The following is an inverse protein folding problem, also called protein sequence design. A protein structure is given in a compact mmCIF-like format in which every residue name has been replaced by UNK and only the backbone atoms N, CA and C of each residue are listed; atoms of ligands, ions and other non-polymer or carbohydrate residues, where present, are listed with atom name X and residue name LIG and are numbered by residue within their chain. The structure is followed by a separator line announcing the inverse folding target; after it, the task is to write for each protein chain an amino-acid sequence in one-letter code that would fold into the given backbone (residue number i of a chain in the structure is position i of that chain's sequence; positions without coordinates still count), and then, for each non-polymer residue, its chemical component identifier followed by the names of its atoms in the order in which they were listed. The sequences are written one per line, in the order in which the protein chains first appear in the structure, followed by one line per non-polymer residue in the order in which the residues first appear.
data_IF_237986682015
#
_entry.id   IF_237986682015
#
_cell.length_a   1.000
_cell.length_b   1.000
_cell.length_c   1.000
_cell.angle_alpha   90.00
_cell.angle_beta   90.00
_cell.angle_gamma   90.00
#
_symmetry.space_group_name_H-M   'P 1'
#
loop_
_entity.id
_entity.type
_entity.pdbx_description
1 polymer ?
#
# COMPACT_ATOMS: atom_id res chain seq x y z
N UNK A 1 41.17 -5.71 15.07
CA UNK A 1 39.94 -7.23 16.23
C UNK A 1 40.25 -7.74 14.20
N UNK A 2 39.82 -8.64 14.62
CA UNK A 2 39.62 -10.10 13.48
C UNK A 2 38.54 -9.68 13.01
N UNK A 3 38.38 -9.16 11.61
CA UNK A 3 37.05 -9.07 10.51
C UNK A 3 36.11 -10.10 11.03
N UNK A 4 34.72 -9.65 11.78
CA UNK A 4 33.72 -10.84 11.51
C UNK A 4 33.43 -11.75 10.71
N UNK A 5 33.39 -12.93 10.32
CA UNK A 5 33.24 -13.53 9.58
C UNK A 5 32.03 -13.26 8.67
N UNK A 6 31.25 -11.67 8.69
CA UNK A 6 30.03 -11.43 8.43
C UNK A 6 29.62 -10.68 7.15
N UNK A 7 30.09 -11.57 6.05
CA UNK A 7 30.08 -10.96 4.80
C UNK A 7 29.95 -12.07 3.21
N UNK A 8 29.55 -13.56 3.66
CA UNK A 8 29.94 -14.44 2.85
C UNK A 8 29.32 -14.64 1.74
N UNK A 9 27.75 -14.56 1.55
CA UNK A 9 26.85 -14.19 0.57
C UNK A 9 27.61 -12.88 0.09
N UNK A 10 27.86 -11.67 -0.04
CA UNK A 10 27.77 -10.98 -0.65
C UNK A 10 29.52 -10.75 -1.89
N UNK A 11 30.20 -11.38 -0.60
CA UNK A 11 31.50 -11.67 -1.20
C UNK A 11 31.43 -12.82 -2.30
N UNK A 12 30.78 -14.07 -1.70
CA UNK A 12 30.95 -15.23 -2.66
C UNK A 12 30.03 -15.11 -4.14
N UNK A 13 29.18 -13.69 -3.81
CA UNK A 13 28.68 -13.08 -5.28
C UNK A 13 29.42 -12.13 -5.79
N UNK A 14 30.85 -11.82 -5.63
CA UNK A 14 31.47 -11.04 -6.32
C UNK A 14 31.64 -9.69 -5.76
N UNK A 15 30.44 -8.97 -4.91
CA UNK A 15 30.33 -7.56 -4.70
C UNK A 15 30.79 -7.85 -3.20
N UNK A 16 32.24 -6.91 -3.60
CA UNK A 16 32.77 -6.23 -2.72
C UNK A 16 32.59 -4.87 -1.45
N UNK A 17 31.51 -4.15 -1.95
CA UNK A 17 31.30 -3.44 -1.19
C UNK A 17 29.69 -2.91 -1.80
N UNK A 18 28.79 -3.77 -0.09
CA UNK A 18 27.29 -3.70 -0.38
C UNK A 18 26.89 -2.21 -0.16
N UNK A 19 27.32 -1.11 0.54
CA UNK A 19 27.27 0.09 0.54
C UNK A 19 27.04 0.40 -0.85
N UNK A 20 28.20 0.35 -1.19
CA UNK A 20 28.41 0.69 -3.36
C UNK A 20 26.98 0.42 -4.30
N UNK A 21 26.92 -0.87 -3.83
CA UNK A 21 25.87 -1.62 -4.86
C UNK A 21 24.49 -1.22 -4.41
N UNK A 22 23.87 -0.80 -3.13
CA UNK A 22 22.94 -0.28 -2.33
C UNK A 22 22.93 0.99 -3.18
N UNK A 23 23.68 2.03 -2.80
CA UNK A 23 23.65 3.26 -3.81
C UNK A 23 23.61 3.08 -5.10
N UNK A 24 23.92 2.52 -5.76
CA UNK A 24 23.52 2.69 -7.69
C UNK A 24 22.17 2.20 -7.41
N UNK A 25 21.58 1.46 -6.78
CA UNK A 25 20.66 0.82 -6.83
C UNK A 25 19.16 1.42 -6.58
N UNK A 26 19.40 1.79 -5.35
CA UNK A 26 17.98 2.97 -4.34
C UNK A 26 18.34 4.38 -4.53
N UNK A 27 19.75 4.96 -4.39
CA UNK A 27 19.46 6.13 -4.73
C UNK A 27 18.95 7.11 -5.90
N UNK A 28 18.11 7.67 -5.53
CA UNK A 28 17.47 8.63 -6.70
C UNK A 28 17.62 9.81 -5.98
N UNK A 29 17.99 11.30 -6.71
CA UNK A 29 17.56 12.40 -6.66
C UNK A 29 16.47 12.81 -7.04
N UNK A 30 15.19 11.76 -7.09
CA UNK A 30 14.04 11.93 -6.95
C UNK A 30 13.26 12.37 -5.35
N UNK A 31 12.56 13.72 -5.10
CA UNK A 31 11.93 14.35 -4.25
C UNK A 31 10.59 13.03 -4.13
N UNK A 32 10.52 12.25 -3.52
CA UNK A 32 9.13 11.49 -2.40
C UNK A 32 7.96 11.98 -2.43
N UNK A 33 8.12 12.73 -1.38
CA UNK A 33 7.00 13.79 -1.18
C UNK A 33 5.76 14.27 -2.36
N UNK A 34 6.19 14.41 -3.14
CA UNK A 34 5.54 14.97 -4.80
C UNK A 34 5.15 13.77 -5.40
N UNK A 35 5.40 12.20 -5.13
CA UNK A 35 4.75 11.34 -5.63
C UNK A 35 3.41 10.33 -5.30
N UNK A 36 3.31 10.70 -3.92
CA UNK A 36 2.32 9.74 -3.52
C UNK A 36 0.90 10.79 -3.40
N UNK A 37 0.76 11.89 -3.71
CA UNK A 37 -0.48 12.44 -4.44
C UNK A 37 -0.29 12.57 -6.17
N UNK A 38 0.25 11.85 -6.51
CA UNK A 38 -0.15 11.63 -7.76
C UNK A 38 -1.06 10.69 -8.16
N UNK A 39 -2.13 10.53 -8.88
CA UNK A 39 -2.94 9.33 -8.65
C UNK A 39 -2.59 8.09 -9.03
N UNK A 40 -1.13 8.33 -10.55
CA UNK A 40 -0.82 6.96 -10.93
C UNK A 40 -0.05 6.43 -9.88
N UNK A 41 0.72 7.15 -8.70
CA UNK A 41 1.61 6.67 -7.92
C UNK A 41 1.02 5.75 -6.80
N UNK A 42 -0.76 6.23 -6.89
CA UNK A 42 -0.93 4.90 -5.83
C UNK A 42 -1.43 3.27 -5.88
N UNK A 43 -0.91 3.08 -7.18
CA UNK A 43 -1.19 1.38 -7.90
C UNK A 43 0.21 1.10 -7.86
N UNK A 44 1.10 1.43 -6.95
CA UNK A 44 2.43 1.05 -7.26
C UNK A 44 2.45 -0.32 -6.02
N UNK A 45 2.99 -1.53 -5.74
CA UNK A 45 3.31 -2.30 -4.83
C UNK A 45 3.70 -1.83 -3.36
N UNK A 46 4.73 -1.03 -3.93
CA UNK A 46 5.55 -0.35 -2.54
C UNK A 46 4.31 0.45 -2.43
N UNK A 47 3.82 1.69 -2.74
CA UNK A 47 2.48 2.37 -2.22
C UNK A 47 1.48 1.35 -0.96
N UNK A 48 0.93 0.35 -1.64
CA UNK A 48 0.25 -0.30 -0.83
C UNK A 48 1.20 -0.44 0.51
N UNK A 49 2.26 -1.44 0.83
CA UNK A 49 3.16 -1.25 1.55
C UNK A 49 3.67 -0.19 2.23
N UNK A 50 3.54 1.12 1.90
CA UNK A 50 3.93 2.30 2.55
C UNK A 50 2.80 2.67 3.27
N UNK A 51 1.30 2.54 2.37
CA UNK A 51 0.06 3.06 3.15
C UNK A 51 -0.31 1.82 4.41
N UNK A 52 -0.31 0.64 4.40
CA UNK A 52 0.07 -0.03 5.44
C UNK A 52 0.27 0.24 6.97
N UNK A 53 1.76 0.58 6.61
CA UNK A 53 2.79 1.72 7.43
C UNK A 53 2.01 2.52 7.65
N UNK A 54 1.46 3.37 7.20
CA UNK A 54 0.69 4.98 7.47
C UNK A 54 -0.13 4.47 8.19
N UNK A 55 -1.06 3.67 7.71
CA UNK A 55 -2.58 2.97 8.22
C UNK A 55 -2.61 2.85 9.77
N UNK A 56 -1.37 2.24 10.37
CA UNK A 56 -1.06 1.79 11.80
C UNK A 56 -0.02 2.68 12.58
N UNK A 57 1.17 3.21 12.02
CA UNK A 57 1.52 4.14 12.79
C UNK A 57 1.02 5.43 13.46
N UNK A 58 0.87 5.63 14.73
CA UNK A 58 -0.31 6.59 15.48
C UNK A 58 0.97 8.16 15.22
N UNK A 59 -0.21 9.02 14.76
CA UNK A 59 0.29 10.58 14.37
C UNK A 59 0.87 11.11 15.91
N UNK A 60 1.68 11.76 15.52
CA UNK A 60 3.03 12.26 16.47
C UNK A 60 3.76 11.32 17.25
N UNK A 61 3.69 10.08 16.90
CA UNK A 61 4.80 9.29 17.35
C UNK A 61 6.41 9.56 16.46
N UNK A 62 6.93 8.61 17.50
CA UNK A 62 8.83 8.25 16.63
C UNK A 62 8.98 7.52 16.34
N UNK A 63 8.85 7.06 14.78
CA UNK A 63 9.77 6.12 13.86
C UNK A 63 10.83 5.90 13.76
N UNK A 64 10.99 4.62 13.58
CA UNK A 64 12.43 4.23 12.71
C UNK A 64 12.57 3.50 12.07
N UNK A 65 12.65 3.97 10.50
CA UNK A 65 13.07 3.35 9.42
C UNK A 65 14.27 2.38 8.90
N UNK A 66 14.21 0.92 9.05
CA UNK A 66 15.58 0.26 9.07
C UNK A 66 15.38 -0.01 7.86
N UNK A 67 16.33 0.46 7.43
CA UNK A 67 16.66 0.26 5.74
C UNK A 67 16.27 1.38 4.80
N UNK A 68 16.37 2.37 4.85
CA UNK A 68 15.63 3.70 4.69
C UNK A 68 15.15 4.05 3.77
N UNK A 69 16.57 3.52 2.46
CA UNK A 69 16.54 4.03 1.08
C UNK A 69 16.81 5.44 1.09
N UNK A 70 16.07 5.81 -0.34
CA UNK A 70 16.02 7.25 -0.54
C UNK A 70 14.96 7.68 0.17
N UNK A 71 14.15 6.92 1.32
CA UNK A 71 12.91 7.82 2.39
C UNK A 71 11.59 7.76 1.83
N UNK A 72 10.82 6.29 1.39
CA UNK A 72 10.14 6.16 1.07
C UNK A 72 9.01 6.43 2.08
N UNK A 73 8.78 6.23 3.30
CA UNK A 73 8.13 6.81 4.32
C UNK A 73 8.22 8.49 4.49
N UNK A 74 8.55 9.47 3.69
CA UNK A 74 8.27 10.89 3.64
C UNK A 74 7.16 11.14 4.44
N UNK A 75 5.71 10.61 3.39
CA UNK A 75 4.14 10.74 4.12
C UNK A 75 4.09 10.42 5.20
N UNK A 76 4.96 10.11 6.05
CA UNK A 76 4.45 10.32 7.87
C UNK A 76 4.49 11.44 8.14
N UNK A 77 5.49 11.81 7.32
CA UNK A 77 5.50 13.67 8.16
C UNK A 77 4.11 13.89 8.24
N UNK A 78 2.64 13.72 7.17
CA UNK A 78 1.45 14.11 7.37
C UNK A 78 1.02 14.11 8.86
N UNK A 79 1.47 12.68 9.51
CA UNK A 79 0.97 12.44 10.61
C UNK A 79 1.53 13.08 12.09
N UNK A 80 2.47 14.02 11.49
CA UNK A 80 3.23 15.01 12.68
C UNK A 80 4.73 13.78 13.10
N UNK A 81 4.55 13.02 12.61
CA UNK A 81 5.84 11.91 12.96
C UNK A 81 6.80 12.45 12.85
N UNK A 82 7.46 11.91 14.02
CA UNK A 82 9.57 12.43 13.78
C UNK A 82 9.94 11.12 13.05
N UNK A 83 10.49 11.15 11.99
CA UNK A 83 11.03 9.85 11.18
C UNK A 83 12.47 10.13 10.92
N UNK A 84 12.84 9.10 11.83
CA UNK A 84 14.05 8.67 11.68
C UNK A 84 14.46 7.51 10.80
N UNK A 85 15.73 7.43 9.75
CA UNK A 85 15.93 6.39 8.95
C UNK A 85 17.32 6.00 9.47
N UNK A 86 17.36 4.51 9.09
CA UNK A 86 18.89 4.15 8.86
C UNK A 86 18.84 3.47 7.63
N UNK A 87 20.00 3.22 6.96
CA UNK A 87 20.37 3.01 5.97
C UNK A 87 22.21 2.40 5.88
N UNK A 88 22.09 1.28 5.20
CA UNK A 88 23.58 1.03 4.99
C UNK A 88 24.72 2.06 4.19
N UNK A 89 23.97 2.77 3.15
CA UNK A 89 24.32 3.70 1.94
C UNK A 89 24.31 5.42 2.74
N UNK A 90 25.46 5.79 3.07
CA UNK A 90 25.54 7.03 3.36
C UNK A 90 24.80 7.87 2.59
N UNK A 91 24.81 7.45 1.24
CA UNK A 91 24.06 8.68 -0.04
C UNK A 91 22.25 8.28 0.35
N UNK A 92 21.83 6.84 0.33
CA UNK A 92 21.09 6.96 0.94
C UNK A 92 20.05 7.52 1.86
N UNK A 93 21.23 7.38 2.98
CA UNK A 93 20.87 8.28 4.29
C UNK A 93 20.54 10.41 3.96
N UNK A 94 21.55 10.15 3.52
CA UNK A 94 21.06 12.01 2.72
C UNK A 94 20.52 12.03 1.88
N UNK A 95 19.86 10.74 1.17
CA UNK A 95 18.55 11.57 -0.22
C UNK A 95 17.46 11.49 0.66
N UNK A 96 17.06 9.86 1.84
CA UNK A 96 16.28 10.39 2.87
C UNK A 96 15.82 11.53 3.22
N UNK A 97 16.97 12.11 4.17
CA UNK A 97 17.05 13.39 4.72
C UNK A 97 16.22 14.51 3.93
N UNK A 98 16.49 14.39 2.75
CA UNK A 98 16.42 15.64 1.61
C UNK A 98 14.70 15.10 1.51
N UNK A 99 14.71 14.30 1.26
CA UNK A 99 13.07 13.64 1.14
C UNK A 99 12.44 14.19 2.59
N UNK A 100 12.78 14.37 3.50
CA UNK A 100 12.06 15.48 4.59
C UNK A 100 11.98 14.23 6.08
N UNK A 101 12.89 13.15 6.51
CA UNK A 101 13.33 12.51 6.96
C UNK A 101 14.00 12.99 8.39
N UNK A 102 13.36 13.54 9.41
CA UNK A 102 14.16 14.48 10.92
C UNK A 102 15.29 14.05 10.87
N UNK A 103 15.76 13.09 11.03
CA UNK A 103 17.13 12.29 11.54
C UNK A 103 17.38 11.19 10.35
N UNK A 104 18.80 11.19 10.50
CA UNK A 104 19.22 10.23 9.12
C UNK A 104 20.53 10.04 9.76
N UNK A 105 21.13 8.04 9.46
CA UNK A 105 22.41 8.09 9.91
C UNK A 105 22.71 6.76 9.05
N UNK A 106 23.78 6.63 8.47
CA UNK A 106 24.28 5.56 8.15
C UNK A 106 24.94 4.49 8.79
N UNK A 107 24.74 3.27 9.15
CA UNK A 107 24.89 2.15 10.25
C UNK A 107 24.58 0.50 9.71
N UNK A 108 25.68 -0.06 10.35
CA UNK A 108 24.84 -1.51 10.04
C UNK A 108 23.65 -2.04 10.92
N UNK A 109 22.36 -2.60 10.59
CA UNK A 109 21.47 -2.73 11.18
C UNK A 109 21.69 -3.75 12.20
N UNK A 110 22.48 -4.89 12.29
CA UNK A 110 23.23 -5.08 13.39
C UNK A 110 23.59 -4.80 14.64
N UNK A 111 24.28 -3.42 14.50
CA UNK A 111 24.81 -2.33 15.43
C UNK A 111 23.98 -0.72 15.75
N UNK A 112 22.86 -0.55 15.63
CA UNK A 112 22.38 0.79 15.94
C UNK A 112 22.78 1.65 16.80
N UNK A 113 23.36 2.88 15.77
CA UNK A 113 23.95 4.06 16.92
C UNK A 113 22.73 4.71 17.45
N UNK A 114 21.49 4.16 17.76
CA UNK A 114 20.46 4.55 18.69
C UNK A 114 20.12 4.38 20.52
N UNK A 115 19.82 4.89 21.01
CA UNK A 115 19.92 4.63 22.40
C UNK A 115 18.37 3.34 22.91
N UNK A 116 18.35 3.14 23.79
CA UNK A 116 17.28 1.71 23.78
C UNK A 116 16.32 3.11 24.66
N UNK A 117 15.34 1.62 24.02
CA UNK A 117 13.67 2.58 24.06
C UNK A 117 13.03 4.21 23.62
N UNK A 118 14.10 4.24 22.06
CA UNK A 118 13.58 5.60 21.79
C UNK A 118 12.41 5.66 20.83
N UNK A 119 12.04 4.93 20.23
CA UNK A 119 10.84 4.71 19.32
C UNK A 119 10.01 4.04 19.46
N UNK A 120 8.47 4.76 19.08
CA UNK A 120 7.10 3.87 19.13
C UNK A 120 7.04 3.14 18.42
N UNK A 121 7.53 3.00 16.76
CA UNK A 121 7.56 1.81 16.04
C UNK A 121 8.80 1.79 15.47
N UNK A 122 8.72 0.75 15.23
CA UNK A 122 10.13 0.65 13.94
C UNK A 122 9.56 -0.53 13.24
N UNK A 123 9.81 0.25 11.57
CA UNK A 123 9.47 0.11 10.48
C UNK A 123 10.16 -0.45 9.76
N UNK A 124 10.24 -1.31 8.50
CA UNK A 124 10.96 -2.01 7.69
C UNK A 124 10.72 -2.42 6.80
N UNK A 125 10.57 -2.49 5.26
CA UNK A 125 10.26 -2.57 4.10
C UNK A 125 11.28 -2.79 3.23
N UNK A 126 11.28 -4.65 3.12
CA UNK A 126 11.79 -4.89 1.79
C UNK A 126 13.37 -4.92 2.21
N UNK A 127 14.13 -5.24 3.60
CA UNK A 127 15.24 -5.40 3.85
C UNK A 127 15.74 -6.67 4.41
N UNK A 128 14.70 -6.89 5.28
CA UNK A 128 15.27 -8.76 6.14
C UNK A 128 16.19 -9.77 4.78
N UNK A 129 14.89 -9.50 3.91
CA UNK A 129 15.59 -10.35 2.72
C UNK A 129 17.42 -10.36 2.66
N UNK A 130 17.71 -9.17 2.48
CA UNK A 130 19.24 -8.79 2.19
C UNK A 130 20.00 -8.33 3.38
N UNK A 131 19.63 -9.13 4.69
CA UNK A 131 20.37 -9.13 5.58
C UNK A 131 20.78 -11.25 5.72
N UNK A 132 22.23 -10.83 6.19
CA UNK A 132 22.12 -12.42 6.52
C UNK A 132 21.37 -13.26 6.96
N UNK A 133 21.65 -14.86 6.55
CA UNK A 133 20.83 -15.52 7.69
C UNK A 133 21.35 -15.27 9.01
N UNK A 134 22.54 -15.13 9.39
CA UNK A 134 23.47 -15.37 10.44
C UNK A 134 23.43 -13.63 11.51
N UNK A 135 23.26 -12.87 10.56
CA UNK A 135 23.15 -11.80 11.52
C UNK A 135 21.33 -10.72 11.73
N UNK A 136 20.63 -11.57 11.55
CA UNK A 136 18.98 -11.29 11.46
C UNK A 136 19.32 -11.57 13.04
N UNK A 137 18.96 -12.38 13.89
CA UNK A 137 19.07 -12.35 15.04
C UNK A 137 19.41 -11.07 16.24
N UNK A 138 20.23 -10.64 15.27
CA UNK A 138 21.29 -9.25 16.05
C UNK A 138 20.34 -8.02 15.68
N UNK A 139 19.87 -8.12 14.33
CA UNK A 139 19.36 -6.80 13.77
C UNK A 139 17.82 -6.67 14.62
N UNK A 140 17.07 -8.03 14.56
CA UNK A 140 15.81 -8.32 15.41
C UNK A 140 16.03 -8.10 17.01
N UNK A 141 17.25 -8.30 17.74
CA UNK A 141 17.78 -7.82 18.74
C UNK A 141 17.66 -6.43 19.22
N UNK A 142 18.61 -5.52 18.13
CA UNK A 142 18.46 -4.38 18.05
C UNK A 142 17.45 -3.44 17.82
N UNK A 143 16.13 -4.10 16.99
CA UNK A 143 14.94 -3.90 16.83
C UNK A 143 14.19 -3.67 17.80
N UNK A 144 13.98 -4.37 18.90
CA UNK A 144 13.38 -4.85 19.95
C UNK A 144 14.10 -3.46 21.08
N UNK A 145 15.70 -3.76 21.31
CA UNK A 145 16.22 -3.02 22.00
C UNK A 145 15.75 -1.17 21.81
N UNK A 146 15.71 -0.60 20.74
CA UNK A 146 14.82 0.50 20.20
C UNK A 146 13.88 1.08 20.43
N UNK A 147 13.11 0.00 20.22
CA UNK A 147 11.78 -0.33 20.86
C UNK A 147 11.36 0.42 22.48
N UNK A 148 10.37 1.64 22.57
CA UNK A 148 9.91 1.45 23.79
C UNK A 148 9.03 0.26 24.54
N UNK A 149 8.57 0.06 25.77
CA UNK A 149 8.23 -0.94 26.14
C UNK A 149 6.76 -0.99 25.30
N UNK A 150 6.24 -1.83 24.99
CA UNK A 150 4.99 -2.02 24.41
C UNK A 150 4.82 -0.85 22.38
N UNK A 151 6.25 -0.55 22.01
CA UNK A 151 6.14 -0.63 20.82
C UNK A 151 6.29 -1.27 19.88
N UNK A 152 5.87 -1.32 18.75
CA UNK A 152 5.57 -2.15 17.84
C UNK A 152 6.37 -2.25 16.60
N UNK A 153 7.01 -3.44 16.21
CA UNK A 153 7.62 -3.41 14.97
C UNK A 153 6.78 -3.75 13.38
N UNK A 154 7.25 -3.16 12.71
CA UNK A 154 6.04 -3.77 11.30
C UNK A 154 7.28 -3.74 10.46
N UNK A 155 6.84 -4.73 9.84
CA UNK A 155 7.92 -5.40 8.66
C UNK A 155 7.34 -5.89 7.42
N UNK A 156 7.48 -5.42 6.15
CA UNK A 156 7.12 -5.99 4.75
C UNK A 156 8.12 -6.89 4.65
N UNK A 157 7.91 -8.06 3.89
CA UNK A 157 9.20 -8.75 3.75
C UNK A 157 8.72 -10.01 2.79
N UNK A 158 9.84 -10.17 1.77
CA UNK A 158 10.11 -10.51 0.84
C UNK A 158 10.25 -12.06 1.11
N UNK A 159 9.29 -13.20 0.81
CA UNK A 159 9.83 -15.07 1.39
C UNK A 159 10.17 -15.34 -0.31
N UNK A 160 11.01 -16.34 0.22
CA UNK A 160 11.09 -17.59 -0.69
C UNK A 160 9.91 -18.63 -0.87
N UNK A 161 9.95 -19.82 -1.70
CA UNK A 161 9.58 -21.05 -1.46
C UNK A 161 10.92 -21.87 -1.80
N UNK A 162 11.36 -22.20 -0.75
CA UNK A 162 12.65 -23.49 -0.80
C UNK A 162 12.31 -24.76 -1.37
N UNK A 163 10.95 -25.35 -1.90
CA UNK A 163 10.58 -26.21 -2.95
C UNK A 163 10.85 -25.68 -4.69
N UNK A 164 10.72 -24.41 -4.85
CA UNK A 164 10.68 -23.87 -5.97
C UNK A 164 11.90 -23.38 -6.40
N UNK A 165 13.10 -23.20 -5.44
CA UNK A 165 14.13 -22.40 -5.01
C UNK A 165 15.71 -23.35 -4.49
N UNK A 166 16.62 -23.88 -5.40
CA UNK A 166 17.75 -24.18 -5.02
C UNK A 166 18.38 -23.20 -3.73
N UNK A 167 19.07 -24.01 -2.25
CA UNK A 167 19.26 -23.13 -1.29
C UNK A 167 20.45 -22.47 -1.84
N UNK A 168 20.97 -21.03 -1.55
CA UNK A 168 22.32 -20.69 -1.38
C UNK A 168 23.57 -21.49 -1.26
N UNK A 169 23.37 -22.45 -0.22
CA UNK A 169 24.65 -23.22 -0.53
C UNK A 169 25.16 -24.38 -1.58
N UNK A 170 23.31 -24.74 -2.42
CA UNK A 170 23.55 -25.65 -3.46
C UNK A 170 23.50 -24.92 -4.42
N UNK A 171 23.68 -23.33 -4.97
CA UNK A 171 24.17 -22.40 -6.13
C UNK A 171 25.81 -22.85 -6.06
N UNK A 172 26.06 -22.84 -7.28
CA UNK A 172 27.38 -22.55 -7.70
C UNK A 172 27.71 -20.45 -8.26
N UNK A 173 28.82 -20.43 -7.67
CA UNK A 173 29.21 -19.23 -7.41
C UNK A 173 28.41 -18.08 -8.76
N UNK A 174 28.39 -18.57 -10.00
CA UNK A 174 27.71 -17.81 -11.13
C UNK A 174 26.20 -18.07 -10.91
N UNK A 175 25.69 -19.02 -10.32
CA UNK A 175 24.22 -18.83 -10.04
C UNK A 175 23.87 -17.97 -9.16
N UNK A 176 24.99 -17.92 -7.90
CA UNK A 176 24.77 -16.86 -6.81
C UNK A 176 24.97 -16.10 -7.13
N UNK A 177 25.97 -15.11 -7.42
CA UNK A 177 26.13 -13.84 -8.62
C UNK A 177 25.11 -13.36 -9.49
N UNK A 178 24.25 -14.63 -9.88
CA UNK A 178 23.17 -13.79 -10.96
C UNK A 178 22.28 -13.69 -10.00
N UNK A 179 22.12 -14.41 -8.64
CA UNK A 179 20.98 -14.19 -8.09
C UNK A 179 20.86 -13.25 -7.00
N UNK A 180 22.02 -12.95 -6.58
CA UNK A 180 22.43 -11.33 -5.41
C UNK A 180 22.54 -10.24 -6.34
N UNK A 181 23.01 -10.27 -7.64
CA UNK A 181 23.12 -8.90 -8.18
C UNK A 181 21.86 -8.48 -8.89
N UNK A 182 21.30 -9.39 -9.08
CA UNK A 182 19.44 -9.06 -9.56
C UNK A 182 18.92 -8.00 -8.64
N UNK A 183 18.78 -8.84 -7.36
CA UNK A 183 17.68 -7.99 -6.09
C UNK A 183 18.94 -7.26 -4.70
N UNK A 184 19.78 -8.74 -4.79
CA UNK A 184 20.85 -8.38 -3.71
C UNK A 184 20.27 -9.08 -2.24
N UNK A 185 19.65 -10.32 -2.94
CA UNK A 185 19.19 -10.75 -1.41
C UNK A 185 20.32 -12.36 -0.93
N UNK A 186 20.50 -12.03 0.18
CA UNK A 186 21.56 -12.85 0.33
C UNK A 186 21.08 -13.69 1.62
N UNK A 187 19.40 -13.37 2.20
CA UNK A 187 18.84 -14.33 3.43
C UNK A 187 17.58 -14.41 2.96
N UNK A 188 17.23 -14.97 1.58
CA UNK A 188 15.27 -15.18 2.07
C UNK A 188 14.86 -16.24 2.83
N UNK A 189 14.40 -16.03 3.84
CA UNK A 189 13.12 -17.16 4.73
C UNK A 189 11.96 -17.14 4.03
N UNK A 190 11.70 -18.69 4.36
CA UNK A 190 10.21 -18.96 3.85
C UNK A 190 8.95 -18.20 5.01
N UNK A 191 7.64 -18.06 4.85
CA UNK A 191 6.90 -17.28 5.59
C UNK A 191 6.76 -17.99 7.26
N UNK A 192 7.26 -18.56 7.04
CA UNK A 192 6.74 -19.70 8.67
C UNK A 192 7.97 -19.42 9.87
N UNK A 193 9.61 -19.79 8.94
CA UNK A 193 10.63 -18.90 9.36
C UNK A 193 10.35 -17.76 9.54
N UNK A 194 10.49 -16.66 9.09
CA UNK A 194 10.39 -15.19 9.39
C UNK A 194 9.59 -14.94 10.87
N UNK A 195 8.22 -15.65 10.85
CA UNK A 195 7.39 -15.53 12.34
C UNK A 195 7.92 -16.29 13.04
N UNK A 196 8.22 -17.39 13.17
CA UNK A 196 9.13 -18.07 14.07
C UNK A 196 10.31 -17.56 14.33
N UNK A 197 11.27 -16.58 13.69
CA UNK A 197 12.15 -15.73 14.11
C UNK A 197 11.81 -14.99 15.07
N UNK A 198 10.54 -13.72 14.26
CA UNK A 198 10.03 -12.53 14.99
C UNK A 198 9.54 -13.35 16.78
N UNK A 199 9.01 -14.56 16.62
CA UNK A 199 8.32 -15.04 18.16
C UNK A 199 10.07 -15.29 19.15
N UNK A 200 10.70 -15.40 18.68
CA UNK A 200 11.86 -15.73 20.03
C UNK A 200 12.45 -14.51 20.30
N UNK A 201 11.86 -13.23 19.88
CA UNK A 201 11.80 -11.93 19.90
C UNK A 201 10.86 -10.81 21.00
N UNK A 202 9.46 -11.32 20.36
CA UNK A 202 8.38 -10.33 21.04
C UNK A 202 7.02 -11.80 21.64
N UNK A 203 6.82 -11.41 22.40
CA UNK A 203 5.69 -12.12 22.82
C UNK A 203 4.53 -12.16 21.91
N UNK A 204 4.30 -11.19 21.19
CA UNK A 204 3.55 -11.24 20.36
C UNK A 204 3.34 -10.64 19.17
N UNK A 205 3.28 -11.74 18.08
CA UNK A 205 3.45 -11.21 16.24
C UNK A 205 2.57 -12.08 15.68
N UNK A 206 1.75 -11.16 14.90
CA UNK A 206 0.87 -11.27 13.85
C UNK A 206 1.54 -11.24 12.44
N UNK A 207 1.52 -12.42 11.90
CA UNK A 207 1.80 -12.03 10.06
C UNK A 207 0.58 -12.32 9.03
N UNK A 208 0.75 -11.82 8.09
CA UNK A 208 -0.03 -12.25 7.01
C UNK A 208 0.48 -12.05 5.87
N UNK A 209 0.13 -13.61 5.16
CA UNK A 209 0.72 -13.38 3.67
C UNK A 209 0.04 -12.65 2.62
N UNK A 210 0.54 -12.31 1.66
CA UNK A 210 0.51 -11.91 0.64
C UNK A 210 1.14 -12.39 -0.49
N UNK A 211 0.41 -12.38 -2.05
CA UNK A 211 0.80 -12.47 -2.81
C UNK A 211 0.92 -11.18 -3.87
N UNK A 212 2.36 -11.20 -3.93
CA UNK A 212 2.49 -10.19 -5.16
C UNK A 212 2.40 -10.69 -6.67
N UNK A 213 0.73 -10.99 -7.03
CA UNK A 213 0.46 -11.04 -8.04
C UNK A 213 0.39 -9.91 -9.25
N UNK A 214 0.50 -8.84 -8.60
CA UNK A 214 0.89 -7.39 -9.60
C UNK A 214 2.36 -7.64 -9.98
N UNK A 215 3.01 -8.38 -10.85
CA UNK A 215 3.97 -8.52 -11.40
C UNK A 215 4.10 -7.40 -11.99
N UNK A 216 4.57 -5.71 -11.57
CA UNK A 216 4.92 -4.72 -13.07
C UNK A 216 5.49 -5.64 -13.80
N UNK A 217 5.58 -5.22 -15.27
CA UNK A 217 6.26 -5.56 -16.39
C UNK A 217 7.64 -5.60 -16.26
N UNK A 218 8.24 -4.65 -15.36
CA UNK A 218 9.58 -4.86 -15.07
C UNK A 218 10.07 -6.67 -14.22
N UNK A 219 9.03 -6.39 -13.59
CA UNK A 219 9.08 -7.92 -12.51
C UNK A 219 8.79 -8.95 -13.25
N UNK A 220 7.57 -8.88 -14.31
CA UNK A 220 7.46 -9.89 -15.13
C UNK A 220 8.35 -10.27 -16.47
N UNK A 221 8.91 -9.26 -16.60
CA UNK A 221 10.48 -9.45 -17.73
C UNK A 221 11.20 -10.43 -16.73
N UNK A 222 11.28 -9.69 -16.00
CA UNK A 222 12.39 -10.26 -14.65
C UNK A 222 12.69 -11.71 -14.45
N UNK A 223 11.26 -12.29 -14.44
CA UNK A 223 10.85 -13.85 -13.73
C UNK A 223 10.90 -14.48 -15.37
N UNK A 224 10.56 -14.21 -16.32
CA UNK A 224 10.54 -14.61 -17.61
C UNK A 224 12.09 -14.81 -17.90
N UNK A 225 12.68 -13.92 -17.64
CA UNK A 225 14.67 -13.81 -17.76
C UNK A 225 14.94 -15.10 -17.04
N UNK A 226 14.87 -14.87 -15.74
CA UNK A 226 14.71 -15.95 -14.59
C UNK A 226 14.30 -17.20 -14.37
N UNK A 227 13.32 -18.09 -14.29
CA UNK A 227 12.43 -18.98 -14.99
C UNK A 227 12.57 -20.12 -15.87
N UNK A 228 12.69 -19.38 -17.43
CA UNK A 228 12.71 -19.30 -18.05
C UNK A 228 10.74 -19.87 -18.82
N UNK A 229 10.33 -19.03 -18.41
CA UNK A 229 9.37 -19.13 -18.59
C UNK A 229 8.58 -18.87 -20.01
N UNK A 230 8.02 -19.57 -20.98
CA UNK A 230 8.26 -19.48 -21.44
C UNK A 230 6.53 -18.69 -22.22
N UNK A 231 6.77 -17.11 -22.86
CA UNK A 231 6.06 -16.45 -23.26
C UNK A 231 5.97 -15.75 -24.79
N UNK A 232 5.34 -15.54 -25.30
CA UNK A 232 5.55 -14.98 -26.62
C UNK A 232 6.78 -13.95 -27.04
N UNK A 233 7.85 -13.91 -27.35
CA UNK A 233 8.94 -13.25 -27.75
C UNK A 233 8.73 -11.86 -27.87
N UNK A 234 7.55 -11.80 -28.77
CA UNK A 234 6.78 -10.12 -29.24
C UNK A 234 6.22 -9.52 -27.97
N UNK A 235 5.86 -10.27 -27.24
CA UNK A 235 5.19 -10.09 -26.03
C UNK A 235 6.37 -9.17 -24.63
N UNK A 236 7.03 -9.94 -24.69
CA UNK A 236 8.52 -9.68 -24.16
C UNK A 236 9.06 -8.61 -24.74
N UNK A 237 9.29 -8.17 -25.85
CA UNK A 237 10.17 -7.43 -26.65
C UNK A 237 9.15 -6.14 -26.44
N UNK A 238 7.76 -6.38 -27.06
CA UNK A 238 6.86 -5.15 -26.29
C UNK A 238 7.03 -4.64 -25.54
N UNK A 239 7.34 -5.61 -24.12
CA UNK A 239 7.08 -4.93 -22.41
C UNK A 239 8.55 -4.03 -22.51
N UNK A 240 9.60 -4.42 -22.89
CA UNK A 240 11.09 -4.29 -23.18
C UNK A 240 10.90 -2.95 -23.83
N UNK A 241 10.08 -2.75 -24.55
CA UNK A 241 10.17 -1.19 -25.73
C UNK A 241 8.91 -0.56 -25.11
N UNK A 242 8.24 -0.47 -24.18
CA UNK A 242 7.62 0.28 -23.48
C UNK A 242 8.29 1.11 -22.60
N UNK A 243 8.06 2.69 -22.80
CA UNK A 243 8.12 3.64 -22.77
C UNK A 243 7.91 4.02 -21.17
N UNK A 244 8.80 4.93 -20.05
CA UNK A 244 8.43 4.73 -18.88
C UNK A 244 6.77 4.96 -18.47
N UNK A 245 5.85 5.88 -19.41
CA UNK A 245 4.70 6.14 -19.07
C UNK A 245 3.73 5.16 -19.82
N UNK A 246 3.96 4.34 -20.63
CA UNK A 246 3.35 3.08 -21.27
C UNK A 246 3.27 1.80 -20.21
N UNK A 247 4.62 1.42 -19.74
CA UNK A 247 5.26 1.13 -18.80
C UNK A 247 4.14 0.79 -17.86
N UNK A 248 4.23 2.60 -17.07
CA UNK A 248 3.28 2.67 -15.70
C UNK A 248 1.68 2.38 -16.33
N UNK A 249 1.20 2.65 -17.59
CA UNK A 249 -0.06 2.20 -17.54
C UNK A 249 -0.49 0.87 -17.92
N UNK A 250 0.87 0.03 -18.73
CA UNK A 250 0.65 -1.80 -18.50
C UNK A 250 0.57 -1.90 -16.90
N UNK A 251 1.28 -1.58 -16.02
CA UNK A 251 1.22 -1.72 -14.16
C UNK A 251 0.18 -1.44 -13.89
N UNK A 252 -0.47 -0.13 -14.30
CA UNK A 252 -1.95 -0.07 -14.29
C UNK A 252 -3.18 -1.16 -14.38
N UNK A 253 -3.40 -1.64 -15.79
CA UNK A 253 -3.96 -2.18 -15.63
C UNK A 253 -3.58 -3.81 -15.45
N UNK A 254 -2.61 -4.38 -15.34
CA UNK A 254 -2.37 -5.48 -14.58
C UNK A 254 -2.23 -5.61 -13.12
N UNK A 255 -2.11 -4.53 -12.25
CA UNK A 255 -1.69 -4.50 -10.95
C UNK A 255 -3.36 -4.26 -10.01
N UNK A 256 -3.84 -4.33 -10.60
CA UNK A 256 -5.75 -4.57 -10.45
C UNK A 256 -5.99 -6.02 -9.49
N UNK A 257 -5.07 -7.01 -10.08
CA UNK A 257 -5.66 -8.45 -9.31
C UNK A 257 -5.80 -8.49 -8.01
N UNK A 258 -4.93 -7.85 -7.06
CA UNK A 258 -5.21 -8.66 -5.55
C UNK A 258 -5.44 -7.75 -4.50
N UNK A 259 -6.50 -7.55 -4.01
CA UNK A 259 -6.87 -7.73 -3.27
C UNK A 259 -6.56 -9.15 -1.88
N UNK A 260 -6.87 -9.62 -1.02
CA UNK A 260 -6.58 -10.47 0.08
C UNK A 260 -6.90 -11.57 -0.45
N UNK A 261 -6.06 -12.49 -0.85
CA UNK A 261 -5.88 -13.44 -1.29
C UNK A 261 -6.76 -14.58 -0.88
N UNK A 262 -6.66 -14.65 0.51
CA UNK A 262 -7.43 -15.10 1.89
C UNK A 262 -8.66 -15.21 1.41
N UNK A 263 -9.24 -14.08 0.70
CA UNK A 263 -10.46 -14.31 0.46
C UNK A 263 -10.83 -14.61 -1.11
N UNK A 264 -9.73 -15.24 -2.02
CA UNK A 264 -9.89 -15.72 -2.83
C UNK A 264 -10.42 -17.07 -2.72
N UNK A 265 -9.91 -17.75 -2.46
CA UNK A 265 -9.94 -19.61 -1.96
C UNK A 265 -9.32 -20.19 -2.67
N UNK A 266 -8.42 -19.39 -3.52
CA UNK A 266 -7.27 -20.33 -4.36
C UNK A 266 -6.16 -20.74 -4.24
N UNK A 267 -5.49 -22.05 -4.48
CA UNK A 267 -4.19 -22.23 -4.23
C UNK A 267 -3.42 -21.76 -5.52
N UNK A 268 -2.52 -20.84 -4.88
CA UNK A 268 -1.11 -20.17 -5.92
C UNK A 268 -0.21 -21.23 -5.37
N UNK A 269 1.02 -21.04 -6.51
CA UNK A 269 2.71 -21.34 -6.54
C UNK A 269 2.93 -20.34 -5.24
N UNK A 270 3.84 -21.06 -4.41
CA UNK A 270 4.41 -20.36 -2.92
C UNK A 270 5.36 -19.23 -3.60
N UNK A 271 6.15 -18.99 -4.83
CA UNK A 271 6.90 -18.42 -5.42
C UNK A 271 6.41 -16.64 -5.37
N UNK A 272 6.40 -15.56 -4.89
CA UNK A 272 6.40 -14.15 -4.99
C UNK A 272 5.46 -14.27 -3.74
N UNK A 273 5.95 -15.02 -2.67
CA UNK A 273 4.85 -14.89 -1.46
C UNK A 273 5.67 -13.43 -0.82
N UNK A 274 4.91 -12.39 -0.28
CA UNK A 274 5.56 -11.47 0.49
C UNK A 274 4.77 -11.93 1.82
N UNK A 275 5.12 -11.29 3.13
CA UNK A 275 4.66 -10.93 4.43
C UNK A 275 4.60 -9.90 5.09
N UNK A 276 3.48 -9.09 5.47
CA UNK A 276 2.94 -8.90 6.44
C UNK A 276 3.36 -8.94 7.92
N UNK A 277 4.00 -8.31 8.62
CA UNK A 277 4.41 -8.96 10.04
C UNK A 277 4.34 -7.70 10.98
N UNK A 278 3.91 -8.00 12.27
CA UNK A 278 3.77 -7.41 13.17
C UNK A 278 4.41 -7.52 14.54
N UNK A 279 4.63 -7.15 15.15
CA UNK A 279 5.47 -7.72 16.44
C UNK A 279 5.75 -6.59 17.64
N UNK A 280 5.42 -7.03 18.48
CA UNK A 280 5.34 -6.31 19.30
C UNK A 280 5.33 -7.24 21.59
N UNK A 281 5.73 -6.51 22.69
CA UNK A 281 5.84 -7.36 24.10
C UNK A 281 4.02 -7.03 24.53
N UNK A 282 3.49 -6.53 23.95
CA UNK A 282 2.11 -6.27 24.32
C UNK A 282 1.25 -6.96 22.77
N UNK A 283 -0.15 -7.21 23.48
CA UNK A 283 -1.18 -7.31 23.35
C UNK A 283 -1.27 -6.55 21.39
N UNK A 284 -1.65 -7.26 20.10
CA UNK A 284 -1.28 -6.53 19.14
C UNK A 284 -2.98 -5.95 19.28
N UNK A 285 -3.23 -4.55 18.31
CA UNK A 285 -4.50 -4.38 18.02
C UNK A 285 -4.97 -5.37 16.97
N UNK A 286 -6.17 -4.90 16.27
CA UNK A 286 -6.42 -5.40 14.96
C UNK A 286 -5.36 -5.39 14.08
N UNK A 287 -5.26 -6.40 13.17
CA UNK A 287 -4.01 -6.58 11.95
C UNK A 287 -3.88 -4.88 11.12
N UNK A 288 -5.26 -4.38 10.91
CA UNK A 288 -5.62 -3.11 10.41
C UNK A 288 -5.48 -2.03 11.38
N UNK A 289 -5.28 -0.92 11.51
CA UNK A 289 -5.87 0.51 12.63
C UNK A 289 -5.43 0.09 13.62
N UNK A 290 -4.00 -0.15 14.20
CA UNK A 290 -3.46 -0.48 15.43
C UNK A 290 -3.32 1.08 16.39
N UNK A 291 -3.48 2.21 15.33
CA UNK A 291 -3.06 3.69 16.20
C UNK A 291 -4.55 4.54 16.04
N UNK A 292 -5.67 3.70 16.32
CA UNK A 292 -6.91 4.43 16.68
C UNK A 292 -6.99 4.72 17.91
N UNK A 293 -6.50 6.24 18.44
CA UNK A 293 -7.14 6.91 18.90
C UNK A 293 -8.44 7.33 18.09
N UNK A 294 -9.52 6.82 19.27
CA UNK A 294 -10.83 7.12 18.37
C UNK A 294 -11.15 8.60 18.05
N UNK A 295 -10.69 9.57 17.70
CA UNK A 295 -11.07 10.98 17.87
C UNK A 295 -10.23 11.94 16.86
N UNK A 296 -9.15 11.45 16.56
CA UNK A 296 -8.09 12.23 15.37
C UNK A 296 -8.51 12.11 14.15
N UNK A 297 -8.66 10.96 13.50
CA UNK A 297 -9.19 10.88 12.19
C UNK A 297 -10.66 10.93 11.88
N UNK A 298 -11.49 10.93 13.06
CA UNK A 298 -12.96 11.59 12.85
C UNK A 298 -13.10 12.83 13.16
N UNK A 299 -14.10 13.39 11.91
CA UNK A 299 -14.89 14.26 12.49
C UNK A 299 -15.84 13.69 13.68
N UNK A 300 -15.74 14.19 14.89
CA UNK A 300 -15.60 13.25 16.36
C UNK A 300 -17.01 12.43 16.41
N UNK A 301 -17.72 11.78 16.78
CA UNK A 301 -18.26 10.81 17.32
C UNK A 301 -18.77 11.83 18.66
N UNK A 302 -19.52 13.10 17.91
CA UNK A 302 -20.75 14.37 19.10
C UNK A 302 -21.90 12.70 19.17
N UNK A 303 -21.30 12.50 20.00
CA UNK A 303 -22.12 11.53 21.36
C UNK A 303 -22.72 12.99 22.13
N UNK A 304 -23.31 14.21 21.18
CA UNK A 304 -24.15 14.82 22.50
C UNK A 304 -25.72 15.36 21.93
N UNK A 305 -26.52 13.66 22.21
CA UNK A 305 -27.83 13.95 22.19
C UNK A 305 -28.61 14.75 21.49
N UNK A 306 -28.16 15.40 20.50
CA UNK A 306 -29.16 15.94 19.36
C UNK A 306 -29.50 16.07 17.66
N UNK A 307 -28.29 14.86 16.98
CA UNK A 307 -28.51 14.44 16.13
C UNK A 307 -27.08 13.91 15.19
N UNK A 308 -27.36 12.25 14.68
CA UNK A 308 -25.93 11.87 14.44
C UNK A 308 -25.62 11.43 13.03
N UNK A 309 -24.72 12.34 13.45
CA UNK A 309 -23.70 11.88 11.93
C UNK A 309 -23.19 10.29 11.82
N UNK A 310 -23.39 9.80 10.29
CA UNK A 310 -23.28 8.25 9.90
C UNK A 310 -22.41 8.47 8.78
N UNK A 311 -21.35 7.73 9.04
CA UNK A 311 -21.12 6.92 7.43
C UNK A 311 -21.17 6.17 6.92
N UNK A 312 -22.50 6.08 6.14
CA UNK A 312 -22.63 5.05 5.58
C UNK A 312 -21.57 3.96 5.19
N UNK A 313 -20.59 3.96 4.29
CA UNK A 313 -19.44 3.22 3.65
C UNK A 313 -18.64 2.30 4.70
N UNK A 314 -19.48 2.37 6.07
CA UNK A 314 -18.65 2.43 7.20
C UNK A 314 -19.57 1.38 8.26
N UNK A 315 -20.44 1.85 8.08
CA UNK A 315 -21.60 1.93 9.44
C UNK A 315 -22.05 0.30 9.03
N UNK A 316 -22.00 -0.67 8.11
CA UNK A 316 -23.02 -1.43 7.34
C UNK A 316 -24.51 -1.32 7.75
N UNK A 317 -24.96 0.01 7.59
CA UNK A 317 -26.23 0.40 7.40
C UNK A 317 -26.47 1.24 6.06
N UNK A 318 -26.01 0.62 5.89
CA UNK A 318 -25.82 0.86 3.75
C UNK A 318 -26.12 -0.43 2.85
N UNK A 319 -26.63 -0.45 2.11
CA UNK A 319 -26.96 -1.24 0.74
C UNK A 319 -26.48 -0.86 -0.90
N UNK A 320 -25.50 -1.31 -1.14
CA UNK A 320 -24.70 -0.38 -2.29
C UNK A 320 -25.54 -1.15 -3.37
N UNK A 321 -26.01 -1.00 -4.50
CA UNK A 321 -26.60 -1.64 -5.65
C UNK A 321 -25.17 -2.32 -6.52
N UNK A 322 -26.08 -2.77 -7.77
CA UNK A 322 -24.82 -3.24 -8.13
C UNK A 322 -23.22 -2.89 -8.93
N UNK A 323 -22.27 -3.04 -8.54
CA UNK A 323 -21.04 -2.30 -9.03
C UNK A 323 -19.83 -3.40 -7.75
N UNK A 324 -18.68 -2.41 -7.53
CA UNK A 324 -17.10 -2.83 -7.10
C UNK A 324 -17.82 -2.09 -6.04
N UNK A 325 -17.57 -2.70 -4.38
CA UNK A 325 -18.09 -2.00 -3.04
C UNK A 325 -16.79 -2.76 -2.56
N UNK A 326 -15.61 -2.05 -2.24
CA UNK A 326 -13.95 -2.88 -1.13
C UNK A 326 -14.59 -2.37 0.05
N UNK A 327 -15.22 -3.12 1.08
CA UNK A 327 -15.59 -2.41 2.65
C UNK A 327 -14.06 -2.59 3.54
N UNK A 328 -12.88 -3.62 2.90
CA UNK A 328 -11.78 -3.51 4.03
C UNK A 328 -10.79 -2.39 2.98
N UNK A 329 -11.13 -2.16 2.34
CA UNK A 329 -9.91 -0.50 2.22
C UNK A 329 -10.26 0.80 2.92
N UNK A 330 -8.67 1.40 3.06
CA UNK A 330 -9.28 2.99 3.93
C UNK A 330 -8.77 4.08 3.18
N UNK A 331 -10.42 4.49 2.48
CA UNK A 331 -11.11 4.76 2.98
C UNK A 331 -11.56 3.51 2.36
N UNK A 332 -13.02 3.20 2.61
CA UNK A 332 -13.75 1.99 1.50
C UNK A 332 -14.40 3.07 0.36
N UNK A 333 -14.05 1.97 -0.64
CA UNK A 333 -14.63 2.91 -2.33
C UNK A 333 -15.66 2.32 -2.56
N UNK A 334 -16.96 2.81 -3.33
CA UNK A 334 -17.59 2.34 -3.89
C UNK A 334 -17.47 2.74 -5.42
N UNK A 335 -17.73 1.89 -6.44
CA UNK A 335 -17.45 1.99 -7.74
C UNK A 335 -19.13 1.25 -8.72
N UNK A 336 -19.47 2.01 -9.51
CA UNK A 336 -20.23 1.46 -9.91
C UNK A 336 -20.29 1.05 -11.43
N UNK A 337 -20.44 0.21 -12.46
CA UNK A 337 -20.39 -0.50 -13.56
C UNK A 337 -21.51 0.26 -14.41
N UNK A 338 -21.85 1.10 -14.37
CA UNK A 338 -22.58 2.06 -15.10
C UNK A 338 -22.67 3.62 -14.93
N UNK A 339 -23.67 4.49 -15.81
CA UNK A 339 -23.64 5.71 -15.48
C UNK A 339 -24.20 6.07 -14.46
N UNK A 340 -24.70 5.08 -13.62
CA UNK A 340 -25.65 5.12 -12.53
C UNK A 340 -25.26 4.28 -10.89
N UNK A 341 -24.97 5.32 -10.59
CA UNK A 341 -24.64 4.50 -9.09
C UNK A 341 -25.56 4.81 -7.27
N UNK A 342 -26.20 3.42 -6.61
CA UNK A 342 -27.06 3.90 -5.84
C UNK A 342 -26.55 3.47 -4.61
N UNK A 343 -26.91 3.87 -3.23
CA UNK A 343 -26.81 3.80 -2.12
C UNK A 343 -28.03 3.92 -0.99
N UNK A 344 -28.86 2.87 -0.78
CA UNK A 344 -29.78 2.63 -0.18
C UNK A 344 -29.26 2.32 1.52
N UNK A 345 -30.10 3.40 2.27
CA UNK A 345 -29.69 3.42 3.90
C UNK A 345 -31.07 3.75 4.50
N UNK A 346 -30.71 3.88 5.88
CA UNK A 346 -32.03 4.38 6.79
C UNK A 346 -31.53 5.11 8.28
N UNK A 347 -32.16 5.91 8.06
CA UNK A 347 -31.77 6.94 8.89
C UNK A 347 -33.40 7.53 9.45
N UNK A 348 -33.57 8.36 10.86
CA UNK A 348 -34.74 8.57 10.91
C UNK A 348 -35.28 10.32 10.06
N UNK A 349 -34.32 11.15 10.35
CA UNK A 349 -34.46 12.63 10.05
C UNK A 349 -32.97 12.43 9.37
N UNK A 350 -33.09 13.20 7.65
CA UNK A 350 -31.67 13.62 6.98
C UNK A 350 -31.40 14.84 6.49
N UNK A 351 -30.59 15.79 7.19
CA UNK A 351 -30.19 17.22 6.98
C UNK A 351 -28.93 17.21 5.83
N UNK A 352 -28.12 16.74 5.66
CA UNK A 352 -26.86 16.63 4.47
C UNK A 352 -26.54 15.37 4.49
N UNK A 353 -26.03 15.31 3.12
CA UNK A 353 -25.40 14.53 2.08
C UNK A 353 -24.06 15.03 2.13
N UNK A 354 -23.37 14.61 2.72
CA UNK A 354 -21.43 14.48 2.15
C UNK A 354 -21.14 13.12 1.85
N UNK A 355 -19.69 13.55 0.52
CA UNK A 355 -19.24 12.66 -0.04
C UNK A 355 -17.76 12.82 -0.56
N UNK A 356 -17.01 11.88 -0.81
CA UNK A 356 -15.73 12.66 -1.29
C UNK A 356 -15.97 11.07 -2.85
N UNK A 357 -15.68 12.20 -3.98
CA UNK A 357 -16.00 11.49 -5.33
C UNK A 357 -14.78 12.13 -5.92
N UNK A 358 -14.00 11.25 -7.24
CA UNK A 358 -13.10 11.14 -8.28
C UNK A 358 -13.23 10.15 -9.86
N UNK A 359 -12.78 10.55 -10.56
CA UNK A 359 -13.05 9.63 -11.77
C UNK A 359 -11.46 9.58 -12.65
N UNK A 360 -11.57 8.44 -13.62
CA UNK A 360 -9.91 8.67 -13.74
C UNK A 360 -10.19 8.72 -15.65
N UNK A 361 -11.15 9.04 -15.93
CA UNK A 361 -11.72 9.57 -17.32
C UNK A 361 -10.38 10.07 -18.07
N UNK A 362 -9.90 9.50 -19.58
CA UNK A 362 -8.88 10.17 -19.55
C UNK A 362 -8.74 11.56 -20.13
N UNK A 363 -10.32 11.35 -20.81
CA UNK A 363 -10.55 12.69 -22.28
C UNK A 363 -11.53 14.27 -21.20
N UNK A 364 -11.10 14.10 -20.02
CA UNK A 364 -11.88 14.62 -19.19
C UNK A 364 -11.24 16.83 -19.44
N UNK A 365 -10.03 17.10 -20.32
CA UNK A 365 -9.86 18.45 -20.16
C UNK A 365 -11.23 18.76 -21.80
N UNK A 366 -11.08 17.51 -22.86
CA UNK A 366 -11.69 18.03 -23.86
C UNK A 366 -13.32 17.49 -23.59
N UNK A 367 -13.88 16.22 -23.30
CA UNK A 367 -14.93 15.98 -22.90
C UNK A 367 -15.27 15.79 -21.22
N UNK A 368 -15.56 17.43 -20.81
CA UNK A 368 -15.95 17.30 -19.28
C UNK A 368 -17.03 15.93 -18.53
N UNK A 369 -16.98 15.10 -17.66
CA UNK A 369 -18.07 14.78 -17.50
C UNK A 369 -18.90 15.20 -16.38
N UNK A 370 -19.86 15.08 -17.02
CA UNK A 370 -20.97 15.89 -16.09
C UNK A 370 -21.76 14.29 -14.98
N UNK A 371 -21.96 15.29 -13.88
CA UNK A 371 -22.06 14.33 -12.69
C UNK A 371 -23.31 15.16 -11.82
N UNK A 372 -24.40 14.22 -11.85
CA UNK A 372 -26.08 14.56 -11.01
C UNK A 372 -26.06 13.65 -9.97
N UNK A 373 -26.19 14.47 -8.66
CA UNK A 373 -26.71 13.64 -7.40
C UNK A 373 -28.04 13.44 -6.91
N UNK A 374 -28.67 12.71 -6.41
CA UNK A 374 -29.60 12.46 -6.06
C UNK A 374 -30.15 11.94 -5.27
N UNK A 375 -31.38 12.24 -4.11
CA UNK A 375 -31.99 11.61 -2.79
C UNK A 375 -33.58 11.37 -2.98
N UNK A 376 -33.75 9.75 -3.11
CA UNK A 376 -35.00 9.61 -3.48
C UNK A 376 -35.85 10.35 -4.83
N UNK A 377 -35.10 10.11 -5.82
CA UNK A 377 -35.36 10.70 -7.38
C UNK A 377 -35.27 11.97 -7.08
N UNK A 378 -35.16 12.88 -6.24
CA UNK A 378 -34.77 14.66 -6.10
C UNK A 378 -33.65 15.08 -6.40
N UNK A 379 -33.11 15.68 -7.55
CA UNK A 379 -31.66 16.41 -7.94
C UNK A 379 -31.25 17.09 -6.39
N UNK A 380 -30.43 17.25 -6.23
CA UNK A 380 -29.95 17.66 -5.34
C UNK A 380 -28.79 18.54 -5.72
N UNK A 381 -27.85 17.88 -6.55
CA UNK A 381 -26.86 18.86 -7.02
C UNK A 381 -26.43 18.19 -8.52
N UNK A 382 -25.76 19.17 -9.50
CA UNK A 382 -25.51 18.93 -10.65
C UNK A 382 -23.92 19.51 -10.87
N UNK A 383 -22.68 19.12 -11.17
CA UNK A 383 -21.32 19.79 -11.80
C UNK A 383 -20.36 18.62 -13.10
N UNK A 384 -19.83 19.50 -13.20
CA UNK A 384 -18.80 18.98 -14.53
C UNK A 384 -17.21 18.98 -13.69
N UNK A 385 -16.88 17.68 -14.20
CA UNK A 385 -15.29 17.41 -13.62
C UNK A 385 -14.08 17.93 -14.94
N UNK A 386 -13.37 18.19 -14.95
CA UNK A 386 -12.54 18.84 -16.17
C UNK A 386 -11.36 18.43 -15.63
N UNK A 387 -11.20 17.32 -15.12
CA UNK A 387 -9.45 17.19 -14.78
C UNK A 387 -9.75 15.66 -13.58
N UNK A 388 -8.89 14.84 -13.41
CA UNK A 388 -8.82 14.18 -12.09
C UNK A 388 -8.47 14.56 -10.73
N UNK A 389 -9.16 14.57 -10.12
CA UNK A 389 -9.15 15.31 -8.99
C UNK A 389 -10.20 15.16 -8.00
N UNK A 390 -10.26 14.59 -6.74
CA UNK A 390 -11.22 14.64 -5.60
C UNK A 390 -11.62 15.87 -5.57
N UNK A 391 -13.31 15.63 -5.25
CA UNK A 391 -14.23 16.47 -4.66
C UNK A 391 -14.85 16.09 -3.57
N UNK A 392 -14.67 16.94 -2.49
CA UNK A 392 -15.67 17.17 -1.36
C UNK A 392 -17.04 17.57 -1.64
N UNK A 393 -17.76 16.69 -1.69
CA UNK A 393 -19.48 17.38 -2.01
C UNK A 393 -19.82 17.51 -0.76
N UNK A 394 -20.75 18.44 0.01
CA UNK A 394 -21.54 18.37 0.92
C UNK A 394 -23.13 19.21 0.51
N UNK A 395 -24.27 18.33 0.62
CA UNK A 395 -25.35 18.74 -0.05
C UNK A 395 -26.56 18.69 0.90
N UNK A 396 -26.87 20.11 1.26
CA UNK A 396 -28.06 20.02 2.29
C UNK A 396 -29.27 19.17 1.67
N UNK A 397 -29.97 18.65 2.62
CA UNK A 397 -31.36 18.00 2.23
C UNK A 397 -32.48 18.85 2.70
N UNK A 398 -33.35 19.46 1.30
CA UNK A 398 -34.47 20.13 0.90
C UNK A 398 -35.62 19.57 2.39
N UNK A 399 -35.93 20.50 2.63
CA UNK A 399 -37.23 19.85 3.87
C UNK A 399 -38.17 19.06 3.07
N UNK A 400 -39.00 18.79 2.40
CA UNK A 400 -39.66 18.01 1.30
C UNK A 400 -38.58 16.90 1.89
N UNK A 401 -37.23 16.68 1.60
CA UNK A 401 -36.91 15.44 1.61
C UNK A 401 -36.66 14.75 2.99
N UNK A 402 -36.06 15.84 3.58
CA UNK A 402 -35.78 15.71 5.23
C UNK A 402 -36.85 14.37 5.79
N UNK A 403 -38.07 14.25 5.72
CA UNK A 403 -39.26 14.21 6.52
C UNK A 403 -40.05 13.18 5.96
N UNK A 404 -39.75 12.69 4.45
CA UNK A 404 -40.86 12.12 3.82
C UNK A 404 -40.97 10.65 3.27
N UNK A 405 -39.83 9.93 3.82
CA UNK A 405 -38.99 8.59 3.92
C UNK A 405 -38.89 8.13 5.24
N UNK A 406 -40.26 7.06 5.46
CA UNK A 406 -40.40 6.46 6.65
C UNK A 406 -38.74 5.61 6.86
N UNK A 407 -37.78 6.13 7.04
CA UNK A 407 -36.37 5.74 7.65
C UNK A 407 -35.76 5.09 6.47
N UNK A 408 -35.63 5.31 5.21
CA UNK A 408 -34.98 4.74 4.55
C UNK A 408 -35.00 5.87 3.21
N UNK A 409 -33.76 6.20 2.95
CA UNK A 409 -33.53 7.08 1.73
C UNK A 409 -32.59 6.51 0.99
N UNK A 410 -32.66 6.63 -0.57
CA UNK A 410 -31.71 6.14 -1.88
C UNK A 410 -31.19 7.44 -2.38
N UNK A 411 -29.95 7.26 -2.30
CA UNK A 411 -28.67 8.67 -2.97
C UNK A 411 -28.37 8.08 -4.16
N UNK A 412 -28.29 8.41 -5.15
CA UNK A 412 -28.05 8.18 -6.67
C UNK A 412 -26.99 9.33 -6.95
N UNK A 413 -26.04 8.30 -7.38
CA UNK A 413 -25.41 9.03 -8.45
C UNK A 413 -25.22 9.20 -9.91
N UNK A 414 -25.22 9.65 -10.60
CA UNK A 414 -25.64 9.78 -11.95
C UNK A 414 -24.08 10.21 -12.91
N UNK A 415 -23.76 9.60 -13.64
CA UNK A 415 -22.99 10.17 -14.79
C UNK A 415 -23.29 10.01 -15.81
N UNK A 416 -22.98 11.57 -16.74
CA UNK A 416 -23.85 11.91 -18.14
C UNK A 416 -23.02 10.75 -19.23
N UNK A 417 -22.14 10.17 -19.18
CA UNK A 417 -21.39 9.01 -19.89
C UNK A 417 -20.80 8.07 -18.83
N UNK A 418 -20.12 6.71 -19.32
CA UNK A 418 -19.28 5.83 -19.30
C UNK A 418 -18.36 6.23 -19.99
N UNK A 419 -17.53 5.66 -19.58
CA UNK A 419 -15.69 5.19 -20.45
C UNK A 419 -15.70 3.48 -20.89
N UNK A 420 -15.82 3.34 -22.07
CA UNK A 420 -15.23 2.57 -22.59
C UNK A 420 -14.21 1.76 -23.46
N UNK A 421 -12.98 1.25 -23.22
CA UNK A 421 -11.52 1.49 -23.85
C UNK A 421 -12.16 0.50 -25.14
N UNK A 422 -12.41 1.53 -26.09
CA UNK A 422 -12.13 1.26 -27.48
C UNK A 422 -13.25 0.85 -28.62
N UNK A 423 -12.86 1.49 -29.97
CA UNK A 423 -14.16 1.24 -30.98
C UNK A 423 -13.85 0.17 -32.00
N UNK A 424 -13.96 -0.84 -32.08
CA UNK A 424 -14.02 -1.96 -33.26
C UNK A 424 -15.20 -2.92 -33.25
N UNK A 425 -15.88 -3.54 -34.47
CA UNK A 425 -16.64 -4.11 -33.85
C UNK A 425 -16.44 -5.53 -34.00
N UNK A 426 -16.19 -6.30 -32.84
CA UNK A 426 -17.82 -7.65 -32.52
C UNK A 426 -17.53 -7.68 -31.28
N UNK A 427 -19.47 -7.76 -30.35
CA UNK A 427 -19.43 -7.70 -29.10
C UNK A 427 -18.98 -9.30 -28.63
N UNK A 428 -18.53 -9.17 -27.40
CA UNK A 428 -19.11 -10.14 -26.14
C UNK A 428 -18.26 -9.58 -25.02
N UNK A 429 -19.00 -8.77 -24.41
CA UNK A 429 -18.50 -8.30 -22.82
C UNK A 429 -17.13 -8.43 -22.22
N UNK A 430 -16.61 -7.59 -21.82
CA UNK A 430 -15.94 -6.91 -20.36
C UNK A 430 -15.98 -5.70 -19.94
N UNK A 431 -17.08 -5.49 -18.81
CA UNK A 431 -18.30 -4.39 -18.47
C UNK A 431 -17.33 -3.83 -17.00
N UNK A 432 -16.31 -2.99 -17.56
CA UNK A 432 -15.43 -1.94 -16.43
C UNK A 432 -15.58 -0.94 -16.66
N UNK A 433 -16.82 -0.36 -16.95
CA UNK A 433 -16.76 1.38 -17.25
C UNK A 433 -17.16 2.03 -15.91
N UNK A 434 -15.78 3.10 -16.61
CA UNK A 434 -14.93 3.77 -15.58
C UNK A 434 -15.86 4.66 -15.28
N UNK A 435 -16.83 5.33 -14.89
CA UNK A 435 -17.98 6.36 -14.41
C UNK A 435 -17.36 7.59 -13.12
N UNK A 436 -16.88 7.32 -12.32
CA UNK A 436 -17.20 7.65 -10.88
C UNK A 436 -16.98 6.26 -9.87
N UNK A 437 -15.84 7.03 -8.77
CA UNK A 437 -15.26 6.16 -7.28
C UNK A 437 -16.01 7.05 -6.18
N UNK A 438 -16.63 6.50 -5.53
CA UNK A 438 -17.27 7.08 -4.30
C UNK A 438 -17.02 6.70 -2.68
N UNK A 439 -16.38 7.18 -2.02
CA UNK A 439 -15.90 7.05 -0.60
C UNK A 439 -16.63 8.33 0.46
N UNK A 440 -16.01 7.90 1.69
CA UNK A 440 -16.67 8.95 3.09
C UNK A 440 -18.27 9.62 2.83
N UNK A 441 -19.01 8.36 2.20
CA UNK A 441 -20.33 8.99 2.40
C UNK A 441 -21.29 9.01 3.58
N UNK A 442 -21.04 10.41 4.34
CA UNK A 442 -21.41 10.90 5.70
C UNK A 442 -22.94 11.48 5.33
N UNK A 443 -23.94 10.82 6.32
CA UNK A 443 -25.29 11.74 6.38
C UNK A 443 -24.93 12.06 7.93
N UNK A 444 -26.41 13.58 8.10
CA UNK A 444 -26.36 14.37 9.09
C UNK A 444 -27.77 14.12 9.55
#
# INVERSE_FOLDING_TARGET
MPSSPLNNFYQQAGIVDPAEFYRTKFVSDEVLDARYFKALDRFDVRFARTMWIYDNVRAGSSVLDLGCGAGMLALLKRKGITLTGVDLSPECAQAARRNGYDFTLSAELSHLPLADASFDYVVSLDVIGHVGFEEKDAVLAEVRRVLRPGGVTMHGIECTDRRAQKSYDEMNPDELRRFVEVDGHVGLEEEQEHTARFRQFFDHVASEPRYTLCLSSEEFIKQADKYGLHFESDFLDYLRSLSFKERRAFDLAMGYVFGKISDLQMSLPKSGLYLFLKASDRPLGPFYNEHRDRHALLAPERADDTGQVVCLDRSRKATFDYGWFEPNIIPPVARWMSSRGRVSFGVDKLSEVSLDLTTHMPDLRTRPLGVEVFLNGTKLCAFSLFQQSWLNLRVPVPEPLSSKARGKFELEIHADRTWQPRPSGEETRDDRELSVAVCNIVIQ
#
